data_IF_145475912479
#
_entry.id   IF_145475912479
#
_cell.length_a   1.000
_cell.length_b   1.000
_cell.length_c   1.000
_cell.angle_alpha   90.00
_cell.angle_beta   90.00
_cell.angle_gamma   90.00
#
_symmetry.space_group_name_H-M   'P 1'
#
loop_
_entity.id
_entity.type
_entity.pdbx_description
1 polymer ?
#
# COMPACT_ATOMS: atom_id res chain seq x y z
N UNK A 1 -10.21 21.08 20.11
CA UNK A 1 -10.79 20.99 19.01
C UNK A 1 -9.92 20.12 18.39
N UNK A 2 -10.46 18.66 17.82
CA UNK A 2 -9.48 18.07 17.58
C UNK A 2 -9.75 18.47 15.89
N UNK A 3 -8.35 18.90 15.45
CA UNK A 3 -7.89 19.22 13.82
C UNK A 3 -7.68 17.85 13.67
N UNK A 4 -8.35 17.19 13.08
CA UNK A 4 -8.33 15.90 11.83
C UNK A 4 -7.39 16.36 10.96
N UNK A 5 -6.27 15.93 11.36
CA UNK A 5 -5.77 16.13 9.62
C UNK A 5 -6.29 15.78 8.45
N UNK A 6 -5.76 16.48 7.21
CA UNK A 6 -7.04 15.90 6.32
C UNK A 6 -7.27 14.08 5.86
N UNK A 7 -8.37 13.91 5.79
CA UNK A 7 -8.26 12.39 5.88
C UNK A 7 -7.68 11.63 4.52
N UNK A 8 -7.52 10.88 4.68
CA UNK A 8 -6.67 9.73 3.80
C UNK A 8 -6.50 9.73 2.16
N UNK A 9 -8.00 9.97 2.13
CA UNK A 9 -8.43 10.20 1.06
C UNK A 9 -8.39 11.14 0.01
N UNK A 10 -8.47 12.46 1.14
CA UNK A 10 -7.73 13.80 0.37
C UNK A 10 -6.39 14.26 0.29
N UNK A 11 -5.42 13.20 1.34
CA UNK A 11 -4.14 13.50 0.98
C UNK A 11 -3.68 12.73 -0.86
N UNK A 12 -4.55 11.41 -0.55
CA UNK A 12 -4.09 10.85 -1.74
C UNK A 12 -4.55 11.46 -3.25
N UNK A 13 -5.95 12.32 -2.66
CA UNK A 13 -6.11 12.96 -4.51
C UNK A 13 -5.65 13.76 -4.35
N UNK A 14 -4.98 14.63 -3.27
CA UNK A 14 -3.71 15.25 -3.84
C UNK A 14 -2.80 14.85 -3.75
N UNK A 15 -2.26 14.25 -3.74
CA UNK A 15 -0.73 13.55 -3.56
C UNK A 15 -1.17 13.58 -5.74
N UNK A 16 -2.07 12.53 -5.60
CA UNK A 16 -2.56 12.27 -7.58
C UNK A 16 -2.64 13.75 -8.40
N UNK A 17 -2.97 14.46 -7.77
CA UNK A 17 -3.71 15.75 -8.55
C UNK A 17 -2.00 16.41 -8.62
N UNK A 18 -1.35 16.45 -7.66
CA UNK A 18 -0.02 16.98 -7.75
C UNK A 18 1.15 16.36 -8.37
N UNK A 19 1.31 14.89 -8.64
CA UNK A 19 1.36 14.20 -9.84
C UNK A 19 1.47 14.49 -11.63
N UNK A 20 -0.30 14.53 -10.97
CA UNK A 20 -0.92 14.84 -12.37
C UNK A 20 -0.15 15.89 -13.30
N UNK A 21 -0.79 17.21 -12.26
CA UNK A 21 -0.56 18.85 -12.79
C UNK A 21 1.22 18.90 -13.09
N UNK A 22 1.88 18.20 -12.54
CA UNK A 22 3.29 18.08 -12.36
C UNK A 22 3.97 17.19 -13.60
N UNK A 23 2.92 16.59 -14.35
CA UNK A 23 2.81 15.58 -15.06
C UNK A 23 4.03 15.88 -16.34
N UNK A 24 4.31 17.04 -16.93
CA UNK A 24 5.59 17.22 -17.73
C UNK A 24 6.99 17.55 -17.19
N UNK A 25 6.44 19.05 -16.62
CA UNK A 25 7.82 19.65 -15.75
C UNK A 25 7.99 19.17 -14.93
N UNK A 26 7.53 18.11 -14.46
CA UNK A 26 7.69 17.59 -12.84
C UNK A 26 8.63 16.71 -13.00
N UNK A 27 8.20 15.52 -14.14
CA UNK A 27 9.07 13.88 -14.20
C UNK A 27 10.07 13.95 -14.28
N UNK A 28 11.00 14.83 -14.42
CA UNK A 28 12.15 15.08 -14.55
C UNK A 28 12.77 14.70 -13.26
N UNK A 29 12.26 15.46 -11.99
CA UNK A 29 12.55 15.53 -11.04
C UNK A 29 12.26 14.82 -9.88
N UNK A 30 10.96 14.06 -10.52
CA UNK A 30 10.37 12.70 -9.89
C UNK A 30 11.42 11.50 -9.43
N UNK A 31 11.63 11.33 -7.98
CA UNK A 31 12.87 10.17 -7.75
C UNK A 31 11.31 9.05 -8.39
N UNK A 32 12.31 7.79 -8.90
CA UNK A 32 11.71 6.72 -9.47
C UNK A 32 11.71 6.36 -7.66
N UNK A 33 10.41 5.45 -7.37
CA UNK A 33 10.54 4.58 -6.83
C UNK A 33 11.28 3.67 -5.97
N UNK A 34 11.83 3.51 -5.05
CA UNK A 34 12.78 2.51 -4.76
C UNK A 34 11.78 0.95 -4.69
N UNK A 35 12.69 0.73 -5.15
CA UNK A 35 12.29 -1.27 -5.56
C UNK A 35 13.58 -1.82 -5.15
N UNK A 36 13.32 -3.15 -4.36
CA UNK A 36 14.66 -3.91 -3.34
C UNK A 36 15.09 -4.84 -4.56
N UNK A 37 16.43 -5.18 -5.16
CA UNK A 37 16.99 -6.32 -5.45
C UNK A 37 16.22 -7.30 -5.83
N UNK A 38 15.73 -8.06 -4.51
CA UNK A 38 15.09 -9.19 -4.02
C UNK A 38 14.28 -9.33 -2.67
N UNK A 39 12.90 -9.93 -2.69
CA UNK A 39 12.14 -9.57 -1.76
C UNK A 39 13.01 -10.06 -0.49
N UNK A 40 13.61 -11.15 -0.34
CA UNK A 40 14.35 -12.12 0.88
C UNK A 40 15.34 -10.67 1.31
N UNK A 41 15.77 -10.00 0.95
CA UNK A 41 16.86 -8.88 1.56
C UNK A 41 15.62 -7.79 2.67
N UNK A 42 14.28 -8.03 2.29
CA UNK A 42 13.44 -7.19 3.29
C UNK A 42 13.03 -8.10 4.73
N UNK A 43 14.06 -7.80 5.49
CA UNK A 43 14.43 -8.26 6.66
C UNK A 43 13.70 -7.29 7.97
N UNK A 44 12.96 -6.25 7.77
CA UNK A 44 12.59 -5.36 8.62
C UNK A 44 11.40 -6.31 10.19
N UNK A 45 10.96 -5.39 11.01
CA UNK A 45 10.31 -6.06 11.86
C UNK A 45 9.68 -6.47 11.56
N UNK A 46 8.69 -6.93 12.81
CA UNK A 46 7.33 -7.97 11.88
C UNK A 46 5.87 -7.89 12.73
N UNK A 47 6.69 -7.27 14.34
CA UNK A 47 5.95 -7.61 15.40
C UNK A 47 6.66 -5.77 16.04
N UNK A 48 6.02 -5.63 17.20
CA UNK A 48 6.31 -4.28 18.29
C UNK A 48 6.29 -3.05 17.77
N UNK A 49 7.25 -2.05 17.96
CA UNK A 49 7.01 -0.46 17.78
C UNK A 49 8.24 -0.20 16.73
N UNK A 50 7.90 0.20 15.65
CA UNK A 50 9.05 0.66 14.87
C UNK A 50 8.86 2.49 14.62
N UNK A 51 10.00 2.99 14.98
CA UNK A 51 10.14 4.46 15.14
C UNK A 51 10.96 4.70 13.58
N UNK A 52 10.14 5.74 12.88
CA UNK A 52 10.48 6.14 11.61
C UNK A 52 11.35 7.20 11.69
N UNK A 53 12.63 7.77 11.31
CA UNK A 53 13.25 8.93 11.60
C UNK A 53 12.95 9.48 11.00
N UNK A 54 13.38 10.73 11.61
CA UNK A 54 12.72 12.07 11.03
C UNK A 54 12.90 12.85 9.95
N UNK A 55 12.19 12.54 8.93
CA UNK A 55 13.02 12.79 7.67
C UNK A 55 11.90 14.17 7.32
N UNK A 56 12.56 14.98 6.32
CA UNK A 56 11.74 16.28 5.81
C UNK A 56 10.55 16.01 5.22
N UNK A 57 10.53 14.76 4.27
CA UNK A 57 9.67 14.37 3.21
C UNK A 57 8.41 13.59 3.88
N UNK A 58 8.87 12.93 5.26
CA UNK A 58 7.89 12.03 5.65
C UNK A 58 7.11 12.56 7.05
N UNK A 59 5.50 13.20 6.31
CA UNK A 59 4.83 13.76 7.29
C UNK A 59 3.98 12.82 8.14
N UNK A 60 3.82 13.60 9.29
CA UNK A 60 3.16 12.41 10.51
C UNK A 60 3.79 11.91 11.40
N UNK A 61 3.39 11.01 12.17
CA UNK A 61 3.73 10.46 13.47
C UNK A 61 4.83 9.38 12.79
N UNK A 62 5.88 9.89 13.39
CA UNK A 62 6.69 8.29 13.30
C UNK A 62 7.05 7.31 13.92
N UNK A 63 6.09 6.97 14.79
CA UNK A 63 5.77 5.98 15.74
C UNK A 63 4.71 4.85 14.80
N UNK A 64 5.04 3.58 14.57
CA UNK A 64 3.82 2.66 14.25
C UNK A 64 4.10 1.37 15.27
N UNK A 65 2.57 1.11 15.95
CA UNK A 65 2.69 -0.54 16.90
C UNK A 65 2.40 -1.12 15.35
N UNK A 66 3.37 -2.27 15.41
CA UNK A 66 3.02 -3.28 14.43
C UNK A 66 1.98 -4.51 14.71
N UNK A 67 2.26 -4.44 16.29
CA UNK A 67 0.85 -5.31 16.79
C UNK A 67 -0.38 -4.61 16.38
N UNK A 68 -0.72 -3.52 16.28
CA UNK A 68 -1.83 -2.78 15.81
C UNK A 68 -2.47 -2.93 14.28
N UNK A 69 -3.36 -3.75 14.22
CA UNK A 69 -3.65 -4.49 12.74
C UNK A 69 -3.80 -2.84 11.25
N UNK A 70 -4.37 -1.56 12.09
CA UNK A 70 -4.48 -1.03 11.22
C UNK A 70 -3.09 -0.07 10.87
N UNK A 71 -2.11 0.03 12.04
CA UNK A 71 -0.91 0.36 11.82
C UNK A 71 0.19 -0.17 11.32
N UNK A 72 0.02 -1.60 11.24
CA UNK A 72 0.87 -1.98 9.95
C UNK A 72 0.97 -1.69 8.42
N UNK A 73 -0.40 -1.33 8.15
CA UNK A 73 -0.69 -1.27 6.87
C UNK A 73 -0.42 0.39 6.64
N UNK A 74 -0.60 0.94 7.78
CA UNK A 74 0.08 2.59 7.43
C UNK A 74 1.66 2.24 7.55
N UNK A 75 2.29 1.77 8.29
CA UNK A 75 4.03 1.89 7.94
C UNK A 75 4.28 1.52 6.73
N UNK A 76 3.49 0.24 6.27
CA UNK A 76 3.94 -0.03 4.90
C UNK A 76 4.07 0.89 3.68
N UNK A 77 2.89 0.96 4.09
CA UNK A 77 2.32 2.05 3.06
C UNK A 77 3.30 3.68 2.69
N UNK A 78 3.37 4.41 3.78
CA UNK A 78 4.35 4.92 4.29
C UNK A 78 5.91 4.82 3.70
N UNK A 79 6.19 3.77 3.78
CA UNK A 79 7.69 2.97 3.97
C UNK A 79 7.90 2.98 1.98
N UNK A 80 6.94 2.38 1.47
CA UNK A 80 6.21 2.10 0.27
C UNK A 80 6.67 3.31 -1.12
N UNK A 81 6.02 4.51 -0.13
CA UNK A 81 5.66 5.42 -0.89
C UNK A 81 7.04 6.52 -0.78
N UNK A 82 7.34 6.42 0.49
CA UNK A 82 8.54 7.47 0.82
C UNK A 82 10.29 7.22 0.50
N UNK A 83 9.86 5.68 0.52
CA UNK A 83 11.24 5.56 0.51
C UNK A 83 12.20 5.81 -0.58
N UNK A 84 13.72 6.47 -0.42
CA UNK A 84 14.31 6.96 -1.07
C UNK A 84 15.05 5.80 -1.48
N UNK A 85 15.27 4.71 -0.76
CA UNK A 85 16.43 4.02 -1.31
C UNK A 85 16.02 2.66 -0.93
N UNK A 86 16.88 1.64 -1.54
CA UNK A 86 16.09 -0.27 -1.02
C UNK A 86 16.47 0.06 0.14
N UNK A 87 17.66 0.57 0.75
CA UNK A 87 17.87 0.53 1.93
C UNK A 87 16.83 0.32 3.15
N UNK A 88 16.15 1.60 2.94
CA UNK A 88 14.88 1.93 3.59
C UNK A 88 14.34 0.95 3.61
N UNK A 89 13.78 0.44 2.50
CA UNK A 89 13.03 -1.32 2.16
C UNK A 89 13.47 -2.29 3.18
N UNK A 90 14.84 -2.37 3.16
CA UNK A 90 14.94 -3.54 3.62
C UNK A 90 15.12 -3.03 5.41
N UNK A 91 15.63 -1.94 5.84
CA UNK A 91 15.06 -1.49 7.35
C UNK A 91 13.87 -1.86 8.16
N UNK A 92 12.90 -1.60 7.18
CA UNK A 92 11.03 -1.45 7.53
C UNK A 92 10.52 -2.57 6.94
N UNK A 93 10.80 -3.25 6.24
CA UNK A 93 9.44 -4.02 5.60
C UNK A 93 10.23 -5.32 5.80
N UNK A 94 9.12 -6.38 6.21
CA UNK A 94 9.43 -7.54 6.20
C UNK A 94 8.58 -8.68 4.99
N UNK A 95 8.75 -9.46 3.84
CA UNK A 95 9.27 -10.08 2.96
C UNK A 95 7.25 -10.83 3.14
N UNK A 96 7.63 -11.33 4.38
CA UNK A 96 6.07 -12.34 4.48
C UNK A 96 4.92 -11.31 4.77
N UNK A 97 5.33 -10.37 5.78
CA UNK A 97 3.72 -9.11 5.95
C UNK A 97 3.76 -8.65 4.88
N UNK A 98 4.81 -8.26 4.18
CA UNK A 98 4.59 -7.19 2.61
C UNK A 98 3.64 -8.68 2.14
N UNK A 99 3.85 -9.50 1.75
CA UNK A 99 3.46 -10.94 0.66
C UNK A 99 1.91 -10.86 1.22
N UNK A 100 1.29 -10.99 2.86
CA UNK A 100 0.30 -10.86 3.66
C UNK A 100 -0.95 -9.38 2.69
N UNK A 101 -0.39 -8.22 3.06
CA UNK A 101 -0.46 -6.88 3.48
C UNK A 101 -0.73 -5.85 1.51
N UNK A 102 0.11 -7.03 0.73
CA UNK A 102 0.15 -6.32 -0.72
C UNK A 102 -1.39 -6.19 -0.87
N UNK A 103 -2.28 -6.98 -1.56
CA UNK A 103 -3.46 -6.94 -1.92
C UNK A 103 -4.36 -5.63 -1.09
N UNK A 104 -3.86 -5.28 -0.29
CA UNK A 104 -4.73 -4.62 0.61
C UNK A 104 -3.92 -3.14 0.91
N UNK A 105 -2.94 -3.08 -0.10
CA UNK A 105 -2.07 -1.44 0.32
C UNK A 105 -2.62 -1.07 -0.57
N UNK A 106 -2.79 -0.09 -0.58
CA UNK A 106 -3.06 1.42 -1.17
C UNK A 106 -2.41 2.22 -1.66
N UNK A 107 -1.77 1.49 -3.08
CA UNK A 107 -0.30 2.19 -3.59
C UNK A 107 -0.64 2.96 -5.12
N UNK A 108 0.05 4.14 -5.08
CA UNK A 108 0.30 4.47 -6.50
C UNK A 108 0.33 3.44 -7.64
N UNK A 109 -0.98 4.01 -8.72
CA UNK A 109 -0.38 2.72 -9.78
C UNK A 109 0.98 2.44 -10.14
N UNK A 110 1.86 3.53 -10.46
CA UNK A 110 2.88 3.59 -11.15
C UNK A 110 4.20 2.43 -10.17
N UNK A 111 4.25 2.89 -8.51
CA UNK A 111 4.83 2.11 -7.67
C UNK A 111 4.52 0.29 -7.68
N UNK A 112 2.69 0.43 -7.33
CA UNK A 112 2.54 -1.16 -7.64
C UNK A 112 3.28 -1.85 -8.66
N UNK A 113 2.88 -1.17 -9.91
CA UNK A 113 3.05 -1.78 -11.30
C UNK A 113 4.88 -1.97 -11.40
N UNK A 114 5.63 -1.06 -10.46
CA UNK A 114 7.19 -0.72 -10.77
C UNK A 114 7.16 -2.58 -9.67
N UNK A 115 6.51 -2.50 -8.70
CA UNK A 115 7.00 -3.58 -7.79
C UNK A 115 6.76 -5.37 -8.60
N UNK A 116 5.64 -4.93 -9.00
CA UNK A 116 4.97 -6.21 -9.78
C UNK A 116 5.43 -6.60 -11.12
N UNK A 117 6.17 -5.57 -11.61
CA UNK A 117 7.27 -6.11 -13.11
C UNK A 117 8.36 -6.63 -12.32
N UNK A 118 8.82 -6.39 -11.17
CA UNK A 118 10.10 -6.54 -10.82
C UNK A 118 9.94 -8.18 -10.37
N UNK A 119 8.87 -8.09 -9.39
CA UNK A 119 8.26 -9.35 -8.69
C UNK A 119 7.02 -10.07 -8.94
N UNK A 120 7.04 -11.17 -10.17
CA UNK A 120 6.13 -11.65 -10.63
C UNK A 120 4.76 -12.09 -9.52
N UNK A 121 5.41 -12.63 -8.18
CA UNK A 121 4.98 -13.24 -6.98
C UNK A 121 3.55 -12.24 -6.48
N UNK A 122 4.23 -10.97 -6.48
CA UNK A 122 3.48 -10.14 -6.31
C UNK A 122 1.97 -9.84 -7.11
N UNK A 123 2.29 -9.42 -8.61
CA UNK A 123 1.09 -9.92 -9.74
C UNK A 123 0.41 -10.82 -9.39
N UNK A 124 0.88 -11.69 -9.03
CA UNK A 124 -0.63 -13.34 -8.58
C UNK A 124 -0.75 -12.86 -7.32
N UNK A 125 -0.47 -12.51 -6.53
CA UNK A 125 -1.16 -12.20 -5.09
C UNK A 125 -2.70 -11.27 -5.38
N UNK A 126 -2.15 -9.94 -6.24
CA UNK A 126 -3.24 -8.97 -6.88
C UNK A 126 -4.36 -9.80 -7.59
N UNK A 127 -3.60 -10.26 -8.53
CA UNK A 127 -4.63 -11.24 -8.96
C UNK A 127 -5.25 -12.30 -8.70
N UNK A 128 -5.02 -13.26 -7.65
CA UNK A 128 -5.94 -14.04 -7.06
C UNK A 128 -7.05 -13.11 -6.44
N UNK A 129 -6.12 -12.29 -5.69
CA UNK A 129 -7.02 -11.18 -4.78
C UNK A 129 -8.45 -10.94 -5.70
N UNK A 130 -8.44 -9.94 -6.74
CA UNK A 130 -9.18 -9.33 -7.54
C UNK A 130 -10.07 -10.59 -7.28
N UNK A 131 -9.47 -11.92 -8.29
CA UNK A 131 -10.59 -13.12 -8.54
C UNK A 131 -11.57 -13.54 -7.34
N UNK A 132 -10.93 -13.47 -6.26
CA UNK A 132 -11.44 -13.56 -4.95
C UNK A 132 -12.63 -13.22 -4.98
N UNK A 133 -12.13 -11.51 -5.06
CA UNK A 133 -13.59 -10.72 -4.36
C UNK A 133 -14.67 -10.41 -5.85
N UNK A 134 -14.35 -10.91 -7.03
CA UNK A 134 -15.24 -10.95 -7.82
C UNK A 134 -16.19 -11.90 -7.70
N UNK A 135 -15.55 -13.11 -7.62
CA UNK A 135 -16.23 -14.43 -7.21
C UNK A 135 -17.25 -14.07 -5.80
N UNK A 136 -16.48 -13.13 -4.56
CA UNK A 136 -17.38 -12.66 -3.81
C UNK A 136 -19.06 -11.77 -3.81
N UNK A 137 -18.64 -11.21 -5.12
CA UNK A 137 -19.66 -9.95 -5.39
C UNK A 137 -20.20 -10.82 -6.26
N UNK A 138 -20.37 -11.71 -7.32
CA UNK A 138 -21.27 -12.38 -7.71
C UNK A 138 -21.77 -13.42 -6.61
N UNK A 139 -21.21 -13.90 -5.57
CA UNK A 139 -22.11 -15.33 -5.10
C UNK A 139 -23.16 -14.37 -4.09
N UNK A 140 -22.65 -12.86 -3.48
CA UNK A 140 -23.05 -11.70 -3.04
C UNK A 140 -24.82 -11.84 -3.70
N UNK A 141 -24.42 -11.27 -5.33
CA UNK A 141 -25.62 -11.30 -6.40
C UNK A 141 -26.56 -12.44 -5.89
N UNK A 142 -25.84 -13.83 -6.78
CA UNK A 142 -26.60 -15.38 -7.02
C UNK A 142 -27.90 -15.26 -5.37
N UNK A 143 -27.03 -15.06 -4.32
CA UNK A 143 -27.35 -15.41 -3.09
C UNK A 143 -29.04 -14.30 -2.95
N UNK A 144 -28.47 -12.96 -3.00
CA UNK A 144 -29.63 -11.75 -3.62
C UNK A 144 -30.86 -12.47 -4.16
N UNK A 145 -30.64 -12.63 -5.36
CA UNK A 145 -31.77 -13.21 -6.10
C UNK A 145 -32.31 -14.13 -5.60
N UNK A 146 -31.91 -15.33 -5.10
CA UNK A 146 -32.02 -15.89 -4.60
C UNK A 146 -33.25 -16.09 -3.67
N UNK A 147 -32.63 -15.00 -2.63
CA UNK A 147 -33.84 -14.75 -1.61
C UNK A 147 -35.09 -13.70 -2.54
N UNK A 148 -34.27 -13.10 -3.58
CA UNK A 148 -35.83 -12.42 -3.50
C UNK A 148 -36.54 -13.32 -5.02
N UNK A 149 -36.42 -14.36 -4.98
CA UNK A 149 -36.86 -15.11 -5.67
C UNK A 149 -37.91 -16.02 -5.30
N UNK A 150 -37.88 -16.19 -3.78
CA UNK A 150 -38.70 -16.88 -2.77
C UNK A 150 -40.20 -16.42 -2.89
N UNK A 151 -41.47 -17.67 -3.59
CA UNK A 151 -42.85 -17.19 -3.08
C UNK A 151 -43.10 -17.69 -1.56
N UNK A 152 -43.64 -16.59 -1.02
CA UNK A 152 -43.66 -16.93 0.72
C UNK A 152 -45.22 -17.34 -0.06
#
# INVERSE_FOLDING_TARGET
>A
MSQRGPGWREVILQYMDTADSQGVPGSRYRRPYAVPERLDLLLGPSSGTVHLPSHPDWSGNAVYDLDAPGRVVDLYRAVLIEAATPQDLYAYLDEKVLGRLWALLWLPAQLRRAWEQRFPVLAEISRITATIADMRHRFAQWRRELLATDPS
#
